data_IF_195146018878
#
_entry.id   IF_195146018878
#
_cell.length_a   1.000
_cell.length_b   1.000
_cell.length_c   1.000
_cell.angle_alpha   90.00
_cell.angle_beta   90.00
_cell.angle_gamma   90.00
#
_symmetry.space_group_name_H-M   'P 1'
#
loop_
_entity.id
_entity.type
_entity.pdbx_description
1 polymer ?
#
# COMPACT_ATOMS: atom_id res chain seq x y z
N UNK A 1 -15.02 -6.59 -19.11
CA UNK A 1 -15.13 -5.05 -18.53
C UNK A 1 -15.67 -3.89 -19.62
N UNK A 2 -16.41 -3.60 -18.44
CA UNK A 2 -18.06 -2.50 -19.72
C UNK A 2 -17.08 -1.57 -20.39
N UNK A 3 -17.50 -1.35 -21.71
CA UNK A 3 -16.90 -0.75 -23.14
C UNK A 3 -17.25 1.01 -22.87
N UNK A 4 -18.35 1.32 -21.96
CA UNK A 4 -19.38 2.47 -21.91
C UNK A 4 -18.65 3.74 -21.18
N UNK A 5 -17.16 3.20 -20.63
CA UNK A 5 -17.15 4.77 -19.86
C UNK A 5 -15.93 5.32 -21.12
N UNK A 6 -16.46 6.17 -21.91
CA UNK A 6 -15.72 7.12 -22.41
C UNK A 6 -15.50 8.49 -21.43
N UNK A 7 -14.65 9.38 -22.37
CA UNK A 7 -13.86 10.50 -21.75
C UNK A 7 -14.73 10.94 -20.70
N UNK A 8 -16.03 11.30 -21.46
CA UNK A 8 -16.86 12.47 -20.21
C UNK A 8 -17.41 11.60 -18.90
N UNK A 9 -17.55 10.07 -18.70
CA UNK A 9 -17.56 9.42 -17.86
C UNK A 9 -17.15 10.07 -16.43
N UNK A 10 -18.00 10.39 -14.90
CA UNK A 10 -16.59 10.57 -13.99
C UNK A 10 -16.13 9.31 -13.73
N UNK A 11 -16.24 8.12 -13.83
CA UNK A 11 -15.46 7.03 -13.72
C UNK A 11 -14.34 6.73 -15.07
N UNK A 12 -14.22 7.55 -16.47
CA UNK A 12 -13.27 7.36 -17.20
C UNK A 12 -11.48 7.27 -16.45
N UNK A 13 -11.21 8.52 -15.57
CA UNK A 13 -10.49 8.44 -14.94
C UNK A 13 -9.50 7.46 -14.35
N UNK A 14 -10.69 6.72 -13.99
CA UNK A 14 -9.84 5.21 -12.95
C UNK A 14 -9.63 3.93 -14.24
N UNK A 15 -11.05 3.98 -15.43
CA UNK A 15 -10.95 3.23 -16.15
C UNK A 15 -9.47 3.25 -17.22
N UNK A 16 -9.82 3.90 -17.63
CA UNK A 16 -8.71 4.72 -18.57
C UNK A 16 -7.46 3.83 -18.34
N UNK A 17 -6.53 4.50 -16.91
CA UNK A 17 -5.61 3.89 -15.79
C UNK A 17 -5.68 2.52 -15.57
N UNK A 18 -6.92 1.56 -15.21
CA UNK A 18 -7.10 0.11 -15.34
C UNK A 18 -7.10 -0.61 -16.77
N UNK A 19 -6.66 -0.21 -18.12
CA UNK A 19 -6.73 -0.44 -19.28
C UNK A 19 -5.37 -0.18 -19.70
N UNK A 20 -4.22 0.56 -18.70
CA UNK A 20 -2.77 0.84 -19.03
C UNK A 20 -2.21 -0.05 -18.71
N UNK A 21 -1.34 -0.69 -19.46
CA UNK A 21 -0.02 -1.71 -19.02
C UNK A 21 1.31 -1.07 -18.33
N UNK A 22 0.69 -0.57 -16.85
CA UNK A 22 1.67 0.10 -15.45
C UNK A 22 1.34 -0.25 -14.19
N UNK A 23 1.89 0.59 -13.46
CA UNK A 23 1.96 0.62 -11.96
C UNK A 23 0.70 0.85 -11.35
N UNK A 24 0.20 0.75 -11.89
CA UNK A 24 -1.15 1.57 -11.60
C UNK A 24 -2.04 -0.16 -10.71
N UNK A 25 -1.35 -1.37 -11.50
CA UNK A 25 -2.28 -2.46 -11.25
C UNK A 25 -1.38 -3.33 -9.87
N UNK A 26 0.04 -2.69 -9.16
CA UNK A 26 0.45 -3.19 -8.68
C UNK A 26 -0.01 -3.59 -7.55
N UNK A 27 1.23 -4.45 -6.53
CA UNK A 27 0.82 -4.99 -5.43
C UNK A 27 1.43 -4.01 -4.37
N UNK A 28 0.36 -3.67 -3.53
CA UNK A 28 1.46 -2.66 -1.91
C UNK A 28 0.16 -3.02 -0.94
N UNK A 29 0.59 -2.63 0.06
CA UNK A 29 0.10 -2.75 1.72
C UNK A 29 0.97 -1.31 2.41
N UNK A 30 0.30 -0.55 2.98
CA UNK A 30 0.32 0.42 4.37
C UNK A 30 0.22 0.26 5.08
N UNK A 31 0.93 0.91 6.22
CA UNK A 31 1.07 1.30 7.74
C UNK A 31 1.36 2.59 8.07
N UNK A 32 -0.08 3.16 8.92
CA UNK A 32 0.17 4.26 9.58
C UNK A 32 0.33 4.54 11.00
N UNK A 33 1.41 5.23 11.25
CA UNK A 33 2.07 4.82 12.93
C UNK A 33 1.71 6.42 13.40
N UNK A 34 0.71 6.99 14.20
CA UNK A 34 0.72 8.48 14.24
C UNK A 34 1.11 9.75 12.91
N UNK A 35 1.82 10.09 12.77
CA UNK A 35 2.00 11.26 11.65
C UNK A 35 3.12 10.18 10.80
N UNK A 36 3.58 9.22 10.45
CA UNK A 36 4.32 8.43 9.54
C UNK A 36 3.31 7.38 8.61
N UNK A 37 3.77 7.59 7.15
CA UNK A 37 3.24 6.44 6.98
C UNK A 37 3.90 6.08 5.84
N UNK A 38 4.17 4.54 5.98
CA UNK A 38 4.76 3.36 5.27
C UNK A 38 3.89 2.69 3.94
N UNK A 39 4.57 3.07 2.72
CA UNK A 39 3.33 1.96 1.83
C UNK A 39 4.76 1.21 1.26
N UNK A 40 4.07 -0.18 1.32
CA UNK A 40 5.04 -1.02 0.62
C UNK A 40 4.66 -1.51 -0.64
N UNK A 41 5.58 -1.26 -1.54
CA UNK A 41 5.03 -1.44 -3.44
C UNK A 41 5.83 -2.79 -3.73
N UNK A 42 5.23 -3.74 -3.99
CA UNK A 42 5.57 -4.60 -4.61
C UNK A 42 6.77 -5.30 -5.76
N UNK A 43 6.63 -4.53 -6.34
CA UNK A 43 6.95 -4.33 -7.92
C UNK A 43 7.64 -3.04 -8.25
N UNK A 44 7.73 -2.28 -6.98
CA UNK A 44 8.00 -0.66 -7.31
C UNK A 44 8.92 -0.48 -6.15
N UNK A 45 9.71 0.78 -6.01
CA UNK A 45 10.18 1.58 -4.88
C UNK A 45 9.48 1.57 -3.99
N UNK A 46 9.31 1.60 -2.08
CA UNK A 46 9.01 1.48 -1.64
C UNK A 46 8.49 3.10 -1.18
N UNK A 47 7.52 3.59 -0.38
CA UNK A 47 7.26 4.99 -0.14
C UNK A 47 7.46 5.55 1.67
N UNK A 48 7.98 6.10 1.83
CA UNK A 48 7.79 6.56 3.49
C UNK A 48 7.32 8.33 3.41
N UNK A 49 6.46 8.79 4.27
CA UNK A 49 6.17 10.05 4.35
C UNK A 49 5.86 10.24 5.43
N UNK A 50 6.61 11.74 6.07
CA UNK A 50 6.31 12.05 7.62
C UNK A 50 4.94 13.51 6.99
N UNK A 51 4.12 12.51 7.61
CA UNK A 51 2.29 13.62 7.57
C UNK A 51 2.70 15.17 8.30
N UNK A 52 3.65 15.26 9.06
CA UNK A 52 3.35 16.16 9.61
C UNK A 52 4.12 17.79 8.95
N UNK A 53 5.07 17.16 7.98
CA UNK A 53 6.44 18.06 7.40
C UNK A 53 5.29 18.07 5.90
N UNK A 54 4.77 17.18 5.81
CA UNK A 54 3.83 16.61 4.48
C UNK A 54 2.88 16.37 4.49
N UNK A 55 1.87 17.26 4.71
CA UNK A 55 0.62 16.43 4.62
C UNK A 55 -0.74 15.86 3.58
N UNK A 56 0.54 15.96 2.32
CA UNK A 56 0.32 16.22 0.67
C UNK A 56 0.60 14.72 0.54
N UNK A 57 1.97 14.38 1.13
CA UNK A 57 3.01 12.89 0.65
C UNK A 57 3.27 13.21 -0.62
N UNK A 58 3.75 14.36 -0.88
CA UNK A 58 4.54 14.75 -2.51
C UNK A 58 6.29 14.39 -2.13
N UNK A 59 6.35 14.24 -1.09
CA UNK A 59 7.89 14.13 -1.03
C UNK A 59 8.04 12.41 -0.29
N UNK A 60 9.00 11.88 -1.20
CA UNK A 60 8.81 10.20 -0.73
C UNK A 60 10.55 10.53 -0.11
N UNK A 61 10.27 9.76 1.22
CA UNK A 61 11.39 9.75 1.95
C UNK A 61 11.72 8.95 2.41
N UNK A 62 11.55 7.47 1.49
CA UNK A 62 12.05 6.00 1.81
C UNK A 62 13.56 6.09 1.39
N UNK A 63 14.17 6.76 1.07
CA UNK A 63 15.84 6.89 0.77
C UNK A 63 16.70 7.70 1.90
N UNK A 64 15.76 8.70 2.53
CA UNK A 64 16.57 9.23 3.84
C UNK A 64 17.21 8.63 4.53
N UNK A 65 18.45 8.68 4.93
CA UNK A 65 18.80 7.35 6.04
C UNK A 65 18.71 8.06 7.51
N UNK A 66 17.80 9.49 7.86
CA UNK A 66 17.57 9.92 9.03
C UNK A 66 16.07 8.93 9.07
N UNK A 67 15.51 8.70 8.80
CA UNK A 67 14.16 7.52 8.96
C UNK A 67 14.51 5.91 8.77
N UNK A 68 15.56 5.94 8.06
CA UNK A 68 15.71 4.33 8.30
C UNK A 68 15.48 3.66 9.60
N UNK A 69 15.57 3.86 10.86
CA UNK A 69 15.19 2.85 11.95
C UNK A 69 13.08 3.40 12.08
N UNK A 70 13.35 4.05 11.95
CA UNK A 70 11.04 4.47 12.05
C UNK A 70 11.07 3.69 10.83
N UNK A 71 11.24 3.25 9.19
CA UNK A 71 10.77 2.78 7.93
C UNK A 71 10.90 1.39 8.57
N UNK A 72 12.02 0.93 9.17
CA UNK A 72 12.12 -0.37 9.86
C UNK A 72 11.29 -1.12 10.38
N UNK A 73 11.11 -0.19 12.22
CA UNK A 73 9.64 -0.48 12.78
C UNK A 73 8.65 -0.62 11.89
N UNK A 74 8.42 0.26 11.19
CA UNK A 74 7.64 0.21 10.58
C UNK A 74 6.69 -1.22 9.20
N UNK A 75 8.24 -1.50 9.29
CA UNK A 75 7.89 -3.02 8.35
C UNK A 75 7.71 -3.87 9.23
N UNK A 76 8.50 -3.66 10.64
CA UNK A 76 8.26 -4.91 11.55
C UNK A 76 7.35 -5.12 12.06
N UNK A 77 6.44 -4.03 12.40
CA UNK A 77 5.12 -3.70 12.41
C UNK A 77 3.50 -4.40 11.25
N UNK A 78 3.94 -4.02 10.27
CA UNK A 78 3.46 -4.70 9.11
C UNK A 78 3.81 -6.82 8.98
N UNK A 79 5.36 -6.63 8.71
CA UNK A 79 5.56 -8.10 8.85
C UNK A 79 4.47 -8.85 10.23
N UNK A 80 4.83 -8.17 11.01
CA UNK A 80 3.94 -9.01 12.61
C UNK A 80 2.30 -8.67 12.33
N UNK A 81 2.04 -7.55 11.85
CA UNK A 81 0.24 -7.80 11.03
C UNK A 81 0.34 -8.76 10.29
N UNK A 82 0.52 -8.93 9.08
CA UNK A 82 0.43 -10.38 8.32
C UNK A 82 0.57 -11.21 9.18
N UNK A 83 1.61 -11.85 9.90
CA UNK A 83 1.19 -12.94 11.26
C UNK A 83 0.34 -13.12 11.79
N UNK A 84 -0.55 -11.88 12.58
CA UNK A 84 -1.57 -12.09 13.70
C UNK A 84 -2.83 -12.06 12.78
N UNK A 85 -2.43 -11.79 11.15
CA UNK A 85 -3.89 -12.32 10.85
C UNK A 85 -4.15 -13.23 9.77
N UNK A 86 -2.67 -13.69 9.42
CA UNK A 86 -2.68 -14.75 8.42
C UNK A 86 -3.64 -15.87 8.59
N UNK A 87 -4.18 -16.46 7.39
CA UNK A 87 -4.89 -17.79 7.97
C UNK A 87 -3.95 -19.15 8.55
N UNK A 88 -5.31 -19.27 9.37
CA UNK A 88 -4.51 -20.73 10.29
C UNK A 88 -5.15 -21.59 10.29
N UNK A 89 -4.87 -22.86 10.22
CA UNK A 89 -5.35 -24.08 10.33
C UNK A 89 -5.95 -24.39 11.58
N UNK A 90 -7.61 -24.44 11.61
CA UNK A 90 -8.33 -24.71 12.96
C UNK A 90 -8.09 -25.74 13.44
N UNK A 91 -7.73 -25.30 15.27
CA UNK A 91 -7.30 -26.37 15.73
C UNK A 91 -8.32 -27.67 16.08
N UNK A 92 -9.29 -27.34 15.38
CA UNK A 92 -10.76 -28.36 15.98
C UNK A 92 -11.09 -28.70 14.17
N UNK A 93 -10.76 -29.99 13.70
CA UNK A 93 -11.54 -30.95 12.53
C UNK A 93 -13.18 -30.15 12.51
N UNK A 94 -13.27 -29.83 11.18
CA UNK A 94 -14.82 -29.15 10.94
C UNK A 94 -15.63 -30.22 10.51
N UNK A 95 -16.45 -30.58 11.20
CA UNK A 95 -17.39 -31.83 11.19
C UNK A 95 -18.82 -31.76 10.20
N UNK A 96 -18.68 -30.55 9.58
CA UNK A 96 -19.68 -30.21 8.42
C UNK A 96 -19.16 -30.90 6.96
#
# INVERSE_FOLDING_TARGET
MELDHGPNSPYWPRISTQHTEGPAHSKGCMVRMGNYKYVLRLYETDEFYDLAADPMETDNRIADPAFAAQIQTMRDRMLQFYMETGDFVPSKMDTR
#
